data_IF_141879308612
#
_entry.id   IF_141879308612
#
_cell.length_a   1.000
_cell.length_b   1.000
_cell.length_c   1.000
_cell.angle_alpha   90.00
_cell.angle_beta   90.00
_cell.angle_gamma   90.00
#
_symmetry.space_group_name_H-M   'P 1'
#
loop_
_entity.id
_entity.type
_entity.pdbx_description
1 polymer ?
#
# COMPACT_ATOMS: atom_id res chain seq x y z
N UNK A 1 21.17 15.73 -32.11
CA UNK A 1 19.56 15.31 -32.94
C UNK A 1 19.44 13.86 -32.64
N UNK A 2 18.65 13.66 -31.23
CA UNK A 2 17.89 12.75 -31.13
C UNK A 2 16.82 12.67 -31.94
N UNK A 3 16.71 11.88 -32.99
CA UNK A 3 15.83 12.28 -34.22
C UNK A 3 14.14 11.54 -33.60
N UNK A 4 13.44 12.42 -33.85
CA UNK A 4 12.03 12.10 -33.55
C UNK A 4 11.80 10.99 -34.68
N UNK A 5 12.38 9.87 -35.72
CA UNK A 5 12.21 8.67 -36.12
C UNK A 5 12.23 7.80 -35.32
N UNK A 6 13.00 7.73 -34.36
CA UNK A 6 13.56 6.71 -33.30
C UNK A 6 12.60 6.28 -31.87
N UNK A 7 11.97 7.50 -31.66
CA UNK A 7 10.53 7.72 -30.81
C UNK A 7 9.59 7.27 -31.49
N UNK A 8 9.18 7.71 -32.67
CA UNK A 8 8.21 7.25 -33.68
C UNK A 8 8.34 5.84 -33.54
N UNK A 9 9.29 5.34 -34.30
CA UNK A 9 10.09 3.51 -34.42
C UNK A 9 8.94 3.17 -33.38
N UNK A 10 9.69 3.13 -31.64
CA UNK A 10 9.00 2.81 -30.87
C UNK A 10 7.78 2.79 -30.60
N UNK A 11 6.91 3.79 -31.03
CA UNK A 11 5.80 4.01 -30.59
C UNK A 11 4.39 2.91 -31.74
N UNK A 12 5.52 3.03 -32.64
CA UNK A 12 4.65 1.49 -34.13
C UNK A 12 5.35 0.09 -33.52
N UNK A 13 6.24 -0.11 -33.36
CA UNK A 13 6.97 -1.22 -33.02
C UNK A 13 6.87 -1.76 -30.93
N UNK A 14 7.00 -1.08 -30.97
CA UNK A 14 6.39 -1.34 -28.80
C UNK A 14 5.08 -1.36 -28.79
N UNK A 15 3.60 -2.13 -28.75
CA UNK A 15 2.71 -1.80 -28.59
C UNK A 15 2.47 -1.20 -27.04
N UNK A 16 3.53 -1.45 -26.06
CA UNK A 16 3.79 -1.09 -24.39
C UNK A 16 5.09 -0.59 -24.38
N UNK A 17 4.87 1.02 -24.29
CA UNK A 17 6.06 1.63 -24.10
C UNK A 17 6.39 1.60 -22.29
N UNK A 18 5.65 0.93 -21.68
CA UNK A 18 5.57 1.36 -19.91
C UNK A 18 6.36 -0.10 -19.67
N UNK A 19 7.50 0.17 -18.73
CA UNK A 19 7.80 -1.32 -18.27
C UNK A 19 7.13 -1.87 -17.25
N UNK A 20 7.51 -3.20 -17.00
CA UNK A 20 6.91 -4.29 -16.05
C UNK A 20 7.23 -3.69 -14.28
N UNK A 21 6.03 -3.67 -13.70
CA UNK A 21 6.17 -3.40 -12.61
C UNK A 21 7.07 -4.62 -11.77
N UNK A 22 8.23 -4.08 -11.57
CA UNK A 22 9.37 -4.78 -10.81
C UNK A 22 9.13 -4.67 -9.20
N UNK A 23 8.41 -6.04 -8.39
CA UNK A 23 8.10 -6.01 -7.49
C UNK A 23 9.67 -6.91 -6.64
N UNK A 24 11.07 -6.84 -7.01
CA UNK A 24 12.23 -6.76 -6.53
C UNK A 24 12.37 -5.26 -6.31
N UNK A 25 12.78 -5.21 -4.78
CA UNK A 25 13.50 -3.67 -4.56
C UNK A 25 14.97 -3.61 -4.99
N UNK A 26 15.38 -2.09 -5.01
CA UNK A 26 16.45 -2.20 -5.10
C UNK A 26 17.08 -2.82 -4.32
N UNK A 27 18.56 -2.41 -4.53
CA UNK A 27 19.74 -3.25 -3.17
C UNK A 27 19.72 -2.78 -1.66
N UNK A 28 19.04 -1.06 -1.99
CA UNK A 28 19.06 0.13 -0.77
C UNK A 28 17.34 0.05 -0.56
N UNK A 29 16.79 -0.98 -0.83
CA UNK A 29 15.13 -0.92 -0.52
C UNK A 29 15.37 -1.33 0.59
N UNK A 30 14.40 -0.81 1.58
CA UNK A 30 14.12 -1.65 3.12
C UNK A 30 12.63 -2.03 3.11
N UNK A 31 13.13 -3.70 2.44
CA UNK A 31 11.57 -4.73 2.36
C UNK A 31 11.23 -5.07 3.98
N UNK A 32 10.74 -6.28 4.03
CA UNK A 32 10.45 -7.50 5.44
C UNK A 32 11.83 -7.27 5.90
N UNK A 33 11.28 -7.29 7.23
CA UNK A 33 12.80 -8.16 7.70
C UNK A 33 12.89 -9.46 8.49
N UNK A 34 13.90 -10.11 8.05
CA UNK A 34 14.08 -11.30 8.60
C UNK A 34 15.17 -11.98 9.11
N UNK A 35 15.17 -12.91 10.04
CA UNK A 35 16.69 -13.29 10.52
C UNK A 35 15.91 -13.75 12.20
N UNK A 36 17.39 -14.70 12.91
CA UNK A 36 17.09 -14.95 13.94
C UNK A 36 17.99 -14.27 15.04
N UNK A 37 17.76 -13.98 16.20
CA UNK A 37 18.83 -13.91 17.54
C UNK A 37 18.18 -14.18 18.47
N UNK A 38 19.31 -14.01 19.72
CA UNK A 38 19.20 -14.63 20.65
C UNK A 38 18.25 -13.19 21.69
N UNK A 39 17.19 -13.60 22.41
CA UNK A 39 16.18 -13.72 23.21
C UNK A 39 16.79 -11.89 23.89
N UNK A 40 17.74 -11.54 24.62
CA UNK A 40 18.12 -10.53 24.79
C UNK A 40 18.73 -9.52 23.45
N UNK A 41 18.83 -10.12 22.23
CA UNK A 41 19.25 -9.17 21.30
C UNK A 41 17.81 -8.25 20.88
N UNK A 42 17.00 -9.93 20.35
CA UNK A 42 15.56 -9.42 20.15
C UNK A 42 15.05 -8.31 20.83
N UNK A 43 15.05 -8.21 22.11
CA UNK A 43 14.35 -6.90 23.22
C UNK A 43 15.18 -5.71 23.12
N UNK A 44 16.61 -5.41 22.70
CA UNK A 44 17.37 -4.23 22.33
C UNK A 44 16.90 -4.36 20.98
N UNK A 45 16.57 -4.87 19.50
CA UNK A 45 15.83 -4.55 18.74
C UNK A 45 14.02 -3.46 18.77
N UNK A 46 13.78 -4.31 20.07
CA UNK A 46 12.31 -4.06 20.15
C UNK A 46 12.19 -2.60 20.83
N UNK A 47 13.22 -2.03 21.92
CA UNK A 47 13.73 -1.35 22.60
C UNK A 47 13.72 -0.19 21.30
N UNK A 48 14.30 0.12 20.49
CA UNK A 48 15.35 0.93 19.23
C UNK A 48 13.93 0.90 18.44
N UNK A 49 12.24 0.13 17.95
CA UNK A 49 11.89 0.86 17.36
C UNK A 49 11.27 2.04 17.82
N UNK A 50 10.59 3.10 17.09
CA UNK A 50 9.71 4.44 17.26
C UNK A 50 8.63 4.31 17.41
N UNK A 51 7.98 3.23 16.84
CA UNK A 51 6.64 3.18 16.67
C UNK A 51 5.88 1.81 17.27
N UNK A 52 7.18 1.37 18.00
CA UNK A 52 6.44 -0.13 18.98
C UNK A 52 6.15 -1.55 17.58
N UNK A 53 6.59 -1.17 16.48
CA UNK A 53 5.82 -2.25 15.56
C UNK A 53 6.88 -3.81 15.98
N UNK A 54 8.05 -3.31 16.36
CA UNK A 54 9.05 -4.46 16.97
C UNK A 54 8.43 -5.09 17.94
N UNK A 55 8.24 -6.57 17.97
CA UNK A 55 7.37 -6.94 19.23
C UNK A 55 8.27 -8.45 19.64
N UNK A 56 8.53 -8.82 20.69
CA UNK A 56 9.37 -9.82 20.94
C UNK A 56 8.20 -11.23 21.49
N UNK A 57 8.04 -12.23 21.14
CA UNK A 57 7.39 -13.24 21.87
C UNK A 57 8.20 -14.40 22.21
N UNK A 58 8.92 -14.44 23.44
CA UNK A 58 9.57 -15.37 23.69
C UNK A 58 11.03 -15.60 22.79
N UNK A 59 11.28 -16.32 22.20
CA UNK A 59 12.48 -16.60 21.65
C UNK A 59 12.59 -16.47 20.27
N UNK A 60 11.01 -15.58 19.64
CA UNK A 60 10.98 -14.96 18.40
C UNK A 60 10.30 -13.97 18.40
N UNK A 61 10.17 -13.11 17.51
CA UNK A 61 9.66 -11.69 17.35
C UNK A 61 8.55 -12.09 16.26
N UNK A 62 7.88 -10.66 16.43
CA UNK A 62 6.86 -10.41 15.32
C UNK A 62 6.68 -8.70 15.23
N UNK A 63 6.38 -8.98 14.04
CA UNK A 63 6.68 -7.39 13.23
C UNK A 63 5.09 -6.97 12.80
N UNK A 64 4.62 -6.15 13.26
CA UNK A 64 3.70 -5.34 13.07
C UNK A 64 3.56 -4.32 12.07
N UNK A 65 3.19 -4.70 10.62
CA UNK A 65 3.69 -3.86 9.15
C UNK A 65 2.45 -2.71 9.29
N UNK A 66 1.54 -2.80 10.06
CA UNK A 66 1.15 -1.96 9.71
C UNK A 66 1.39 -0.47 10.53
N UNK A 67 2.17 -0.16 11.32
CA UNK A 67 2.68 0.43 12.33
C UNK A 67 4.38 1.07 12.01
N UNK A 68 4.68 -0.72 11.38
CA UNK A 68 6.23 -0.08 10.27
C UNK A 68 6.90 0.75 9.37
N UNK A 69 7.22 1.38 9.85
CA UNK A 69 8.14 2.86 9.39
C UNK A 69 9.36 2.48 7.59
N UNK A 70 9.72 1.21 8.08
CA UNK A 70 10.66 1.00 7.58
C UNK A 70 11.93 1.75 7.03
N UNK A 71 12.15 2.36 8.83
CA UNK A 71 13.49 2.52 9.16
C UNK A 71 14.42 2.36 9.43
N UNK A 72 14.72 0.98 9.43
CA UNK A 72 15.54 0.01 9.47
C UNK A 72 16.70 -0.02 11.08
N UNK A 73 15.86 0.94 11.55
CA UNK A 73 17.27 0.76 13.21
C UNK A 73 16.92 -0.07 13.72
N UNK A 74 15.95 -1.02 13.68
CA UNK A 74 16.36 -2.57 14.17
C UNK A 74 17.25 -3.63 13.84
N UNK A 75 17.35 -3.24 12.18
CA UNK A 75 18.14 -3.62 11.49
C UNK A 75 19.81 -3.69 12.39
N UNK A 76 19.50 -1.43 11.50
CA UNK A 76 21.17 -1.52 11.88
C UNK A 76 21.62 -1.60 13.82
N UNK A 77 20.81 -1.70 14.30
CA UNK A 77 20.92 -2.14 15.91
C UNK A 77 21.46 -3.44 16.13
N UNK A 78 21.08 -4.14 15.15
CA UNK A 78 21.24 -5.62 14.66
C UNK A 78 21.91 -6.42 14.24
N UNK A 79 21.87 -5.89 12.72
CA UNK A 79 22.74 -5.96 11.48
C UNK A 79 23.87 -7.23 12.01
N UNK A 80 24.95 -6.93 12.79
CA UNK A 80 25.94 -8.26 12.44
C UNK A 80 25.74 -9.75 13.23
N UNK A 81 24.22 -9.63 14.19
CA UNK A 81 23.85 -10.94 14.86
C UNK A 81 22.70 -11.45 14.20
N UNK A 82 21.41 -10.51 14.01
CA UNK A 82 20.33 -11.03 14.53
C UNK A 82 18.79 -10.75 13.30
N UNK A 83 19.23 -9.66 12.65
CA UNK A 83 18.30 -9.25 11.38
C UNK A 83 18.80 -8.85 10.09
N UNK A 84 18.53 -9.09 8.83
CA UNK A 84 18.02 -8.78 7.47
C UNK A 84 16.88 -8.25 7.16
N UNK A 85 17.55 -7.43 6.32
CA UNK A 85 16.07 -7.00 5.50
C UNK A 85 16.35 -7.78 4.42
N UNK A 86 15.01 -8.32 4.40
CA UNK A 86 14.30 -8.91 3.45
C UNK A 86 13.80 -8.43 1.86
N UNK A 87 14.20 -9.22 0.69
CA UNK A 87 13.94 -8.69 -0.79
C UNK A 87 12.64 -8.70 -1.27
N UNK A 88 11.95 -9.05 -0.08
CA UNK A 88 10.59 -9.28 -0.70
C UNK A 88 9.79 -7.59 -0.55
N UNK A 89 9.24 -7.14 -1.61
CA UNK A 89 9.17 -5.81 -1.40
C UNK A 89 8.15 -4.89 -1.11
N UNK A 90 6.94 -5.76 -1.25
CA UNK A 90 5.65 -5.25 -0.81
C UNK A 90 4.55 -6.38 -0.20
N UNK A 91 4.20 -5.62 1.21
CA UNK A 91 3.61 -6.33 1.98
C UNK A 91 2.18 -5.97 1.98
N UNK A 92 1.29 -6.56 1.41
CA UNK A 92 -0.27 -6.50 2.18
C UNK A 92 -0.83 -7.12 3.02
N UNK A 93 -1.70 -6.34 3.97
CA UNK A 93 -2.12 -7.13 5.26
C UNK A 93 -3.31 -6.73 4.58
N UNK A 94 -4.23 -7.92 4.86
CA UNK A 94 -5.65 -8.01 4.60
C UNK A 94 -6.13 -8.14 6.05
N UNK A 95 -7.45 -7.29 6.61
CA UNK A 95 -8.47 -7.03 7.35
C UNK A 95 -8.49 -8.48 8.12
N UNK A 96 -8.56 -9.60 7.47
CA UNK A 96 -8.83 -11.19 8.07
C UNK A 96 -7.82 -12.26 7.41
N UNK A 97 -6.73 -12.14 7.10
CA UNK A 97 -5.85 -12.88 7.11
C UNK A 97 -4.60 -12.26 5.61
N UNK A 98 -3.73 -12.86 5.87
CA UNK A 98 -2.29 -13.16 5.40
C UNK A 98 -2.00 -12.84 4.29
N UNK A 99 -0.76 -12.29 3.41
CA UNK A 99 -0.24 -11.79 2.44
C UNK A 99 -0.88 -12.34 1.03
N UNK A 100 -1.01 -11.39 0.26
CA UNK A 100 -1.90 -12.52 -1.02
C UNK A 100 -0.71 -12.35 -1.98
N UNK A 101 0.02 -13.88 -2.18
CA UNK A 101 1.18 -13.54 -3.07
C UNK A 101 0.63 -13.80 -4.58
N UNK A 102 -0.70 -14.55 -4.82
CA UNK A 102 -0.87 -14.93 -6.04
C UNK A 102 -0.72 -13.66 -7.02
N UNK A 103 -1.50 -12.60 -7.19
CA UNK A 103 -1.45 -11.75 -7.72
C UNK A 103 -0.29 -11.23 -8.33
N UNK A 104 1.18 -11.41 -7.74
CA UNK A 104 2.15 -11.07 -8.18
C UNK A 104 2.96 -12.06 -9.10
N UNK A 105 2.33 -13.69 -9.11
CA UNK A 105 2.91 -14.33 -10.13
C UNK A 105 2.01 -14.10 -11.26
N UNK A 106 0.93 -13.44 -11.49
CA UNK A 106 0.20 -13.02 -12.55
C UNK A 106 1.22 -12.12 -13.45
N UNK A 107 1.40 -12.37 -14.97
CA UNK A 107 2.20 -11.28 -15.57
C UNK A 107 0.88 -9.99 -15.80
N UNK A 108 1.13 -8.86 -16.11
CA UNK A 108 1.15 -7.52 -16.33
C UNK A 108 -0.43 -7.81 -16.99
N UNK A 109 -0.21 -8.21 -18.07
CA UNK A 109 -1.37 -8.25 -19.49
C UNK A 109 -2.57 -9.12 -18.77
N UNK A 110 -2.22 -10.24 -17.94
CA UNK A 110 -3.20 -10.75 -17.26
C UNK A 110 -4.06 -10.27 -16.42
N UNK A 111 -3.62 -9.41 -15.46
CA UNK A 111 -4.31 -8.72 -14.51
C UNK A 111 -5.48 -7.55 -15.39
N UNK A 112 -4.90 -6.76 -15.98
CA UNK A 112 -5.88 -5.98 -16.43
C UNK A 112 -6.85 -6.30 -17.18
N UNK A 113 -6.83 -7.58 -18.09
CA UNK A 113 -7.77 -8.44 -18.59
C UNK A 113 -9.06 -9.09 -17.57
N UNK A 114 -7.94 -9.77 -16.25
CA UNK A 114 -8.67 -10.19 -15.18
C UNK A 114 -9.82 -9.39 -14.78
N UNK A 115 -9.11 -7.90 -14.31
CA UNK A 115 -9.92 -6.78 -13.76
C UNK A 115 -11.07 -6.53 -15.23
N UNK A 116 -10.42 -6.52 -15.77
CA UNK A 116 -11.82 -6.41 -16.95
C UNK A 116 -13.24 -7.39 -17.13
N UNK A 117 -12.35 -8.60 -17.13
CA UNK A 117 -13.33 -9.67 -17.06
C UNK A 117 -14.21 -9.69 -15.99
N UNK A 118 -13.58 -9.54 -14.75
CA UNK A 118 -14.00 -9.85 -13.36
C UNK A 118 -15.21 -8.16 -13.35
N UNK A 119 -14.90 -7.45 -13.32
CA UNK A 119 -15.62 -6.25 -12.86
C UNK A 119 -16.33 -5.61 -13.94
N UNK A 120 -16.17 -5.91 -15.56
CA UNK A 120 -16.53 -5.65 -16.12
C UNK A 120 -16.43 -4.02 -16.78
N UNK A 121 -15.82 -3.89 -16.26
CA UNK A 121 -15.54 -1.45 -15.93
C UNK A 121 -14.41 -1.70 -15.22
N UNK A 122 -13.69 -0.38 -15.44
CA UNK A 122 -12.76 0.39 -14.06
C UNK A 122 -13.24 0.05 -12.93
N UNK A 123 -12.08 0.14 -12.10
CA UNK A 123 -11.65 0.25 -10.67
C UNK A 123 -12.04 1.87 -10.22
N UNK A 124 -12.85 2.26 -10.05
CA UNK A 124 -12.80 3.84 -9.51
C UNK A 124 -12.80 4.17 -8.14
N UNK A 125 -11.83 4.72 -7.96
CA UNK A 125 -10.89 5.15 -6.73
C UNK A 125 -11.46 6.62 -6.24
N UNK A 126 -11.60 6.75 -4.99
CA UNK A 126 -11.42 8.08 -4.39
C UNK A 126 -10.29 7.77 -3.47
N UNK A 127 -9.50 9.11 -3.26
CA UNK A 127 -8.02 9.17 -2.39
C UNK A 127 -9.27 10.19 -1.56
N UNK A 128 -8.75 10.18 -0.48
CA UNK A 128 -9.03 10.86 0.49
C UNK A 128 -7.93 10.94 1.58
N UNK A 129 -7.06 12.57 2.03
CA UNK A 129 -6.30 12.58 2.66
C UNK A 129 -6.64 13.17 3.80
N UNK A 130 -6.24 12.01 4.73
CA UNK A 130 -7.25 12.13 6.29
C UNK A 130 -5.79 13.22 7.38
N UNK A 131 -4.50 13.69 6.77
CA UNK A 131 -4.32 14.23 7.54
C UNK A 131 -2.27 13.89 7.22
N UNK A 132 -1.76 13.82 6.05
CA UNK A 132 -0.42 13.19 5.56
C UNK A 132 0.53 14.29 5.45
N UNK A 133 1.32 13.65 5.46
CA UNK A 133 3.00 14.80 5.25
C UNK A 133 3.21 15.19 4.16
N UNK A 134 1.98 14.58 3.23
CA UNK A 134 1.91 14.21 1.62
C UNK A 134 2.98 13.48 1.06
N UNK A 135 3.75 12.35 1.63
CA UNK A 135 4.54 11.06 0.87
C UNK A 135 3.99 10.69 0.25
N UNK A 136 2.73 10.42 0.53
CA UNK A 136 2.42 9.36 -0.07
C UNK A 136 1.15 9.48 -1.11
N UNK A 137 0.99 10.81 -0.87
CA UNK A 137 0.32 11.67 -1.87
C UNK A 137 1.38 11.85 -3.69
N UNK A 138 2.06 12.47 -3.40
CA UNK A 138 3.81 12.23 -4.02
C UNK A 138 4.11 10.73 -4.86
N UNK A 139 3.67 9.75 -4.08
CA UNK A 139 4.23 8.10 -4.84
C UNK A 139 2.83 8.08 -5.24
N UNK A 140 1.20 8.45 -5.12
CA UNK A 140 0.33 8.54 -5.53
C UNK A 140 0.17 8.92 -6.83
N UNK A 141 0.79 10.25 -6.85
CA UNK A 141 1.17 11.19 -8.04
C UNK A 141 1.57 10.35 -8.99
N UNK A 142 3.24 9.76 -8.89
CA UNK A 142 3.69 8.94 -9.33
C UNK A 142 3.31 8.20 -10.34
N UNK A 143 1.90 7.28 -10.02
CA UNK A 143 1.74 5.64 -10.61
C UNK A 143 1.22 6.71 -11.86
N UNK A 144 0.72 7.73 -11.84
CA UNK A 144 0.41 8.12 -13.32
C UNK A 144 1.47 8.32 -14.58
N UNK A 145 2.84 8.29 -14.09
CA UNK A 145 3.72 8.71 -14.82
C UNK A 145 3.71 7.02 -15.95
N UNK A 146 4.60 7.34 -17.06
CA UNK A 146 4.57 6.57 -18.21
C UNK A 146 5.17 5.47 -17.24
N UNK A 147 6.29 5.28 -16.43
CA UNK A 147 6.86 3.93 -15.67
C UNK A 147 6.07 3.26 -15.00
N UNK A 148 4.89 3.58 -14.29
CA UNK A 148 3.81 2.70 -13.51
C UNK A 148 2.61 2.69 -14.55
N UNK A 149 2.12 3.62 -15.10
CA UNK A 149 0.67 3.78 -16.03
C UNK A 149 -0.42 2.99 -15.27
N UNK A 150 -0.85 3.52 -14.36
CA UNK A 150 -1.54 2.75 -13.21
C UNK A 150 -3.23 2.97 -13.96
N UNK A 151 -3.40 3.65 -15.14
CA UNK A 151 -4.40 3.51 -16.51
C UNK A 151 -4.30 2.65 -17.30
N UNK A 152 -3.37 2.11 -17.27
CA UNK A 152 -2.90 0.68 -17.92
C UNK A 152 -3.98 -0.41 -17.14
N UNK A 153 -4.13 -0.73 -16.09
CA UNK A 153 -4.53 -1.74 -15.03
C UNK A 153 -6.11 -1.89 -15.23
N UNK A 154 -6.27 -0.66 -15.94
CA UNK A 154 -7.95 -0.11 -15.64
C UNK A 154 -8.13 -0.02 -14.33
N UNK A 155 -7.78 1.28 -13.32
CA UNK A 155 -7.26 1.85 -12.47
C UNK A 155 -7.93 3.55 -12.48
N UNK A 156 -8.82 3.71 -12.07
CA UNK A 156 -9.14 5.07 -12.54
C UNK A 156 -9.37 6.48 -10.94
N UNK A 157 -8.61 7.24 -10.68
CA UNK A 157 -9.14 8.22 -9.55
C UNK A 157 -10.61 8.73 -10.57
N UNK A 158 -10.85 9.18 -9.24
CA UNK A 158 -12.49 9.75 -9.12
C UNK A 158 -12.86 10.61 -8.31
N UNK A 159 -13.54 12.08 -8.87
CA UNK A 159 -13.45 13.39 -7.96
C UNK A 159 -14.49 13.22 -6.76
N UNK A 160 -15.66 12.29 -7.21
CA UNK A 160 -16.68 12.22 -6.06
C UNK A 160 -16.83 10.71 -5.32
N UNK A 161 -16.84 10.29 -4.20
CA UNK A 161 -17.12 9.10 -3.27
C UNK A 161 -18.38 8.22 -3.69
N UNK A 162 -19.44 9.07 -4.20
CA UNK A 162 -20.65 8.43 -5.10
C UNK A 162 -20.42 8.09 -6.48
N UNK A 163 -18.84 7.70 -7.12
CA UNK A 163 -18.78 7.07 -8.18
C UNK A 163 -17.56 6.18 -7.97
N UNK A 164 -17.23 6.07 -6.54
CA UNK A 164 -15.87 5.28 -6.32
C UNK A 164 -16.71 3.86 -5.87
N UNK A 165 -15.81 2.74 -6.25
CA UNK A 165 -15.42 1.63 -5.50
C UNK A 165 -14.74 1.26 -4.16
N UNK A 166 -13.67 2.19 -4.06
CA UNK A 166 -12.78 1.90 -3.42
C UNK A 166 -12.54 3.73 -2.67
N UNK A 167 -12.02 3.64 -1.62
CA UNK A 167 -11.79 4.81 -0.79
C UNK A 167 -10.58 4.12 -0.99
N UNK A 168 -9.75 5.09 -1.03
CA UNK A 168 -7.73 4.99 -0.59
C UNK A 168 -7.53 6.19 0.49
N UNK A 169 -7.45 6.11 1.44
CA UNK A 169 -7.24 7.04 2.86
C UNK A 169 -5.60 6.85 3.13
N UNK A 170 -5.13 8.38 2.72
CA UNK A 170 -3.95 8.24 3.54
C UNK A 170 -3.31 9.36 4.64
N UNK A 171 -2.59 9.37 5.21
CA UNK A 171 -2.54 10.10 6.40
C UNK A 171 -2.69 9.56 7.79
N UNK A 172 -2.20 10.26 8.74
CA UNK A 172 -3.08 9.95 9.96
C UNK A 172 -4.47 10.43 10.31
N UNK A 173 -5.64 9.81 10.97
CA UNK A 173 -6.86 10.24 10.71
C UNK A 173 -6.66 11.78 11.52
N UNK A 174 -7.00 13.21 11.86
CA UNK A 174 -7.37 13.85 12.50
C UNK A 174 -8.68 14.35 12.79
N UNK A 175 -8.75 14.87 13.67
CA UNK A 175 -10.28 15.07 14.37
C UNK A 175 -10.97 15.78 13.16
N UNK A 176 -10.27 16.84 12.72
CA UNK A 176 -10.22 17.82 11.44
C UNK A 176 -11.26 17.12 10.48
N UNK A 177 -10.58 15.96 9.96
CA UNK A 177 -10.73 15.12 8.92
C UNK A 177 -11.63 13.83 8.94
N UNK A 178 -11.72 13.49 10.68
CA UNK A 178 -12.71 12.12 11.02
C UNK A 178 -14.16 12.47 10.24
N UNK A 179 -15.02 13.17 10.40
CA UNK A 179 -16.06 13.92 9.45
C UNK A 179 -15.96 13.34 8.06
N UNK A 180 -15.10 14.28 7.31
CA UNK A 180 -14.82 14.49 6.25
C UNK A 180 -14.81 12.91 5.12
N UNK A 181 -13.88 12.09 6.28
CA UNK A 181 -13.82 10.26 6.07
C UNK A 181 -15.07 9.67 5.93
N UNK A 182 -15.57 9.98 7.39
CA UNK A 182 -16.92 8.91 7.85
C UNK A 182 -18.10 9.43 6.92
N UNK A 183 -18.45 10.83 6.51
CA UNK A 183 -19.04 10.95 5.15
C UNK A 183 -18.93 10.37 3.63
N UNK A 184 -17.26 10.73 3.19
CA UNK A 184 -17.33 9.81 2.16
C UNK A 184 -17.14 8.79 1.97
N UNK A 185 -16.88 7.81 3.03
CA UNK A 185 -17.70 6.15 3.51
C UNK A 185 -18.66 6.03 2.93
N UNK A 186 -19.78 6.66 3.68
CA UNK A 186 -21.40 6.72 3.47
C UNK A 186 -21.73 6.83 2.37
N UNK A 187 -20.95 7.82 1.58
CA UNK A 187 -21.39 8.52 0.34
C UNK A 187 -21.39 7.18 -0.90
N UNK A 188 -20.76 6.22 -0.33
CA UNK A 188 -19.85 5.37 -1.54
C UNK A 188 -21.10 4.24 -1.32
N UNK A 189 -21.57 3.69 -3.00
CA UNK A 189 -22.56 2.83 -3.17
C UNK A 189 -22.13 1.17 -2.71
N UNK A 190 -22.86 0.84 -2.47
CA UNK A 190 -22.51 -0.88 -2.05
C UNK A 190 -22.80 -1.46 -3.04
N UNK A 191 -21.65 -2.89 -3.37
CA UNK A 191 -20.42 -3.00 -2.41
C UNK A 191 -19.32 -2.21 -2.53
N UNK A 192 -18.87 -1.47 -1.19
CA UNK A 192 -17.56 -0.69 -1.19
C UNK A 192 -16.45 -1.03 -0.95
N UNK A 193 -15.18 -1.21 -1.13
CA UNK A 193 -13.83 -1.33 0.08
C UNK A 193 -13.05 0.34 0.31
N UNK A 194 -12.36 0.36 1.73
CA UNK A 194 -11.30 0.78 1.91
C UNK A 194 -10.19 0.16 2.41
N UNK A 195 -8.76 0.74 1.83
CA UNK A 195 -7.88 0.86 1.69
C UNK A 195 -7.07 2.09 2.40
N UNK A 196 -6.49 1.10 3.84
CA UNK A 196 -5.57 2.20 4.54
C UNK A 196 -4.04 2.19 3.41
N UNK A 197 -3.85 3.45 3.39
CA UNK A 197 -2.32 3.46 2.53
C UNK A 197 -1.36 4.05 3.62
N UNK A 198 0.19 3.13 3.51
CA UNK A 198 0.89 4.10 4.59
C UNK A 198 0.75 4.13 5.56
N UNK A 199 1.64 3.78 7.04
CA UNK A 199 2.33 3.34 8.52
C UNK A 199 1.20 4.46 8.93
N UNK A 200 0.80 5.99 8.48
CA UNK A 200 0.18 6.65 8.70
C UNK A 200 -1.34 6.53 9.14
N UNK A 201 -2.56 5.81 8.32
CA UNK A 201 -3.31 5.74 7.59
C UNK A 201 -3.43 3.99 8.39
N UNK A 202 -2.67 3.17 8.35
CA UNK A 202 -3.03 1.61 9.03
C UNK A 202 -2.38 1.34 10.30
N UNK A 203 -1.53 2.29 11.17
CA UNK A 203 -1.26 2.08 12.33
C UNK A 203 -1.43 3.15 13.25
N UNK A 204 -1.59 4.28 12.07
CA UNK A 204 -1.66 5.45 13.47
C UNK A 204 -0.43 6.20 13.85
N UNK A 205 0.09 5.36 14.52
CA UNK A 205 1.26 5.80 15.53
C UNK A 205 2.36 6.37 15.27
N UNK A 206 2.23 7.00 14.02
CA UNK A 206 3.45 8.11 13.88
C UNK A 206 3.42 9.32 13.96
N UNK A 207 2.92 9.95 14.28
CA UNK A 207 2.28 11.08 15.27
C UNK A 207 2.26 11.04 16.54
N UNK A 208 1.77 9.67 16.87
CA UNK A 208 1.21 9.41 18.56
C UNK A 208 0.04 9.77 19.14
N UNK A 209 -0.13 9.69 20.05
CA UNK A 209 -1.57 10.05 20.95
C UNK A 209 -1.28 11.94 21.04
N UNK A 210 -1.90 12.24 20.95
CA UNK A 210 -2.15 14.07 20.40
C UNK A 210 -3.54 14.37 20.30
N UNK A 211 -3.62 15.80 20.98
CA UNK A 211 -5.17 16.04 21.15
C UNK A 211 -6.13 16.21 19.96
N UNK A 212 -5.38 16.24 18.47
CA UNK A 212 -5.51 16.68 17.51
C UNK A 212 -5.52 14.83 16.16
N UNK A 213 -5.65 14.17 16.53
CA UNK A 213 -5.32 12.95 15.81
C UNK A 213 -6.11 12.08 17.02
N UNK A 214 -7.09 11.72 15.44
CA UNK A 214 -7.86 10.23 15.89
C UNK A 214 -7.10 8.90 16.36
N UNK A 215 -6.39 8.78 14.79
CA UNK A 215 -5.14 7.21 14.75
C UNK A 215 -5.52 6.75 13.35
N UNK A 216 -5.58 5.88 13.39
CA UNK A 216 -5.68 5.27 12.32
C UNK A 216 -7.13 5.16 11.78
N UNK A 217 -7.24 4.34 10.31
CA UNK A 217 -8.23 5.18 9.58
C UNK A 217 -9.50 3.73 9.86
N UNK A 218 -8.90 2.78 10.45
CA UNK A 218 -9.34 1.76 11.01
C UNK A 218 -10.47 1.61 12.72
N UNK A 219 -10.09 3.16 13.14
CA UNK A 219 -10.59 3.52 14.31
C UNK A 219 -12.04 4.63 13.58
N UNK A 220 -11.77 4.84 12.30
CA UNK A 220 -13.06 5.79 12.24
C UNK A 220 -13.87 4.98 11.08
N UNK A 221 -13.22 4.17 9.82
CA UNK A 221 -14.32 3.33 8.93
C UNK A 221 -13.44 1.93 9.25
N UNK A 222 -14.35 1.19 8.42
CA UNK A 222 -14.32 -0.34 8.17
C UNK A 222 -13.26 -0.21 7.45
N UNK A 223 -11.52 -0.88 7.79
CA UNK A 223 -10.90 -1.26 6.38
C UNK A 223 -10.66 -2.74 6.12
N UNK A 224 -10.70 -3.00 4.76
CA UNK A 224 -10.87 -3.88 4.22
C UNK A 224 -8.62 -4.42 4.01
N UNK A 225 -8.22 -3.69 3.24
CA UNK A 225 -6.98 -3.51 3.14
C UNK A 225 -6.14 -2.58 3.32
N UNK A 226 -4.74 -2.89 3.60
CA UNK A 226 -3.50 -2.17 4.34
C UNK A 226 -2.34 -2.16 3.24
N UNK A 227 -2.00 -1.20 3.17
CA UNK A 227 -0.77 -1.02 2.27
C UNK A 227 0.37 -0.26 3.46
N UNK A 228 1.04 -0.90 3.79
CA UNK A 228 2.30 -0.36 4.39
C UNK A 228 3.50 0.09 3.90
N UNK A 229 4.18 1.21 4.50
CA UNK A 229 5.73 2.23 4.04
C UNK A 229 5.29 3.44 4.85
N UNK A 230 5.91 4.06 4.53
CA UNK A 230 6.13 5.44 4.89
C UNK A 230 7.25 5.94 3.54
N UNK A 231 6.76 6.64 2.86
CA UNK A 231 5.60 5.71 2.05
C UNK A 231 5.70 4.58 1.54
N UNK A 232 5.03 4.18 1.20
CA UNK A 232 4.55 3.16 0.22
C UNK A 232 4.91 3.22 -0.84
N UNK A 233 5.64 1.98 -1.73
CA UNK A 233 6.30 2.56 -3.28
C UNK A 233 4.96 2.70 -4.29
N UNK A 234 5.07 3.26 -5.39
CA UNK A 234 3.62 3.22 -6.29
C UNK A 234 2.99 1.48 -6.49
N UNK A 235 4.35 1.14 -6.38
CA UNK A 235 3.94 -0.43 -6.96
C UNK A 235 3.13 -1.59 -6.12
N UNK A 236 3.09 -0.95 -4.97
CA UNK A 236 3.14 -1.47 -3.58
C UNK A 236 1.47 -0.97 -3.60
N UNK A 237 1.67 0.26 -3.78
CA UNK A 237 -0.50 0.93 -4.18
C UNK A 237 -1.10 0.29 -5.35
N UNK A 238 -0.04 -0.26 -6.21
CA UNK A 238 -0.71 -0.71 -7.29
C UNK A 238 -1.25 -1.76 -7.34
N UNK A 239 -0.52 -2.61 -6.58
CA UNK A 239 -0.92 -3.84 -6.15
C UNK A 239 -2.28 -4.23 -5.00
N UNK A 240 -2.02 -3.22 -4.17
CA UNK A 240 -3.08 -3.02 -2.67
C UNK A 240 -4.57 -2.58 -4.41
N UNK A 241 -4.48 -1.89 -4.91
CA UNK A 241 -5.72 -1.57 -5.85
C UNK A 241 -6.59 -2.48 -6.59
N UNK A 242 -5.43 -3.71 -7.06
CA UNK A 242 -5.49 -4.80 -7.72
C UNK A 242 -5.93 -5.74 -6.93
N UNK A 243 -5.76 -5.87 -5.58
CA UNK A 243 -6.21 -7.12 -4.72
C UNK A 243 -7.57 -6.25 -4.36
N UNK A 244 -7.66 -5.34 -4.00
CA UNK A 244 -8.97 -4.84 -3.79
C UNK A 244 -9.75 -5.17 -5.06
N UNK A 245 -9.33 -4.94 -5.99
CA UNK A 245 -10.31 -5.36 -7.08
C UNK A 245 -11.01 -6.54 -7.59
N UNK A 246 -10.03 -7.11 -7.05
CA UNK A 246 -10.53 -9.00 -6.86
C UNK A 246 -11.48 -8.90 -5.42
N UNK A 247 -10.93 -8.44 -4.80
CA UNK A 247 -11.90 -8.48 -3.60
C UNK A 247 -13.28 -8.18 -3.68
N UNK A 248 -13.30 -7.01 -4.58
CA UNK A 248 -15.10 -6.33 -5.11
C UNK A 248 -15.47 -7.68 -6.11
N UNK A 249 -14.71 -7.95 -7.20
CA UNK A 249 -15.44 -9.04 -7.88
C UNK A 249 -16.34 -10.22 -6.69
N UNK A 250 -15.74 -11.01 -5.93
CA UNK A 250 -16.11 -11.49 -5.27
C UNK A 250 -16.82 -11.20 -4.17
N UNK A 251 -17.41 -9.92 -3.84
CA UNK A 251 -18.35 -9.59 -3.09
C UNK A 251 -19.79 -9.34 -4.25
N UNK A 252 -19.23 -9.10 -5.09
CA UNK A 252 -20.00 -8.30 -6.18
C UNK A 252 -21.10 -9.70 -6.66
N UNK A 253 -20.30 -11.21 -6.34
CA UNK A 253 -21.09 -12.38 -7.45
C UNK A 253 -21.99 -13.11 -6.15
N UNK A 254 -21.44 -12.66 -4.76
CA UNK A 254 -22.43 -13.08 -3.66
C UNK A 254 -23.55 -11.80 -3.35
N UNK A 255 -23.92 -11.20 -4.29
CA UNK A 255 -25.19 -10.20 -4.24
C UNK A 255 -26.17 -10.58 -5.18
#
# INVERSE_FOLDING_TARGET
DVCSSDLLERIFRDKIATEQISLEGSERFRGTIEGNGSPEMLEHCQSVCPVGAFQVQGDSYKIDYKKCLFCGKCVEACASIALQEGKEGDVLHHSSKDAMPYLLEAGQEAVADVLKQKLGRSLHVRHLDAGSCNACDFEMGAMSNPYYDLHRYGVAFVASPRHADMLMVTGVVTRNLEQALRMSYEAMPEPRLVMACGACAAGGETYGDTYAVVGAADQVVPVDLYVPGCPPRPSAMIVGMLAAADMLAEKLKHK
#
